data_IF_957531049453
#
_entry.id   IF_957531049453
#
_cell.length_a   1.000
_cell.length_b   1.000
_cell.length_c   1.000
_cell.angle_alpha   90.00
_cell.angle_beta   90.00
_cell.angle_gamma   90.00
#
_symmetry.space_group_name_H-M   'P 1'
#
loop_
_entity.id
_entity.type
_entity.pdbx_description
1 polymer ?
#
# COMPACT_ATOMS: atom_id res chain seq x y z
N UNK A 1 -11.19 23.26 4.94
CA UNK A 1 -11.23 22.25 5.79
C UNK A 1 -10.25 21.89 5.69
N UNK A 2 -9.25 21.78 6.98
CA UNK A 2 -8.20 21.17 7.50
C UNK A 2 -8.60 19.45 7.85
N UNK A 3 -7.76 19.01 6.69
CA UNK A 3 -7.45 16.94 7.15
C UNK A 3 -6.58 17.38 7.92
N UNK A 4 -6.50 16.66 9.06
CA UNK A 4 -5.68 16.76 10.34
C UNK A 4 -5.21 15.44 9.98
N UNK A 5 -3.50 15.68 9.59
CA UNK A 5 -2.61 14.48 9.15
C UNK A 5 -2.65 13.69 10.58
N UNK A 6 -3.07 12.01 10.70
CA UNK A 6 -2.80 11.65 11.65
C UNK A 6 -1.16 11.77 12.48
N UNK A 7 -1.16 11.87 13.51
CA UNK A 7 -0.19 11.65 14.18
C UNK A 7 0.62 10.56 13.98
N UNK A 8 2.09 10.70 13.59
CA UNK A 8 2.90 9.57 12.63
C UNK A 8 3.06 8.51 13.71
N UNK A 9 2.74 8.42 14.51
CA UNK A 9 3.10 7.33 15.87
C UNK A 9 0.86 6.52 15.58
N UNK A 10 0.33 6.61 14.59
CA UNK A 10 -0.37 6.13 14.71
C UNK A 10 -0.46 5.31 13.61
N UNK A 11 -0.88 4.18 13.54
CA UNK A 11 -1.35 2.89 12.53
C UNK A 11 -1.81 3.15 11.29
N UNK A 12 -2.81 4.33 11.24
CA UNK A 12 -2.76 4.88 9.98
C UNK A 12 -1.74 6.27 9.79
N UNK A 13 -0.76 6.41 10.45
CA UNK A 13 -0.05 7.38 9.84
C UNK A 13 1.28 6.29 9.34
N UNK A 14 1.40 5.71 9.87
CA UNK A 14 2.57 4.53 9.56
C UNK A 14 2.60 4.38 8.16
N UNK A 15 1.05 3.74 7.75
CA UNK A 15 0.64 3.18 6.38
C UNK A 15 0.13 4.40 5.47
N UNK A 16 0.16 5.56 5.81
CA UNK A 16 0.18 7.01 4.85
C UNK A 16 2.03 7.11 4.19
N UNK A 17 2.73 6.72 5.25
CA UNK A 17 4.16 7.08 5.05
C UNK A 17 4.76 5.96 4.06
N UNK A 18 4.43 4.61 5.01
CA UNK A 18 4.66 3.80 3.80
C UNK A 18 4.02 3.51 2.37
N UNK A 19 3.17 4.40 2.10
CA UNK A 19 2.87 4.61 0.89
C UNK A 19 2.92 5.58 0.33
N UNK A 20 3.57 5.97 0.64
CA UNK A 20 4.36 7.59 0.24
C UNK A 20 6.04 7.09 -0.04
N UNK A 21 6.55 6.63 0.45
CA UNK A 21 7.65 5.65 0.58
C UNK A 21 7.68 4.69 -0.77
N UNK A 22 6.60 3.95 -0.56
CA UNK A 22 6.12 3.10 -1.64
C UNK A 22 6.09 3.61 -3.22
N UNK A 23 5.26 4.73 -3.14
CA UNK A 23 4.96 5.63 -4.40
C UNK A 23 6.12 6.45 -4.71
N UNK A 24 6.99 6.32 -4.18
CA UNK A 24 8.23 7.57 -4.61
C UNK A 24 10.02 6.23 -5.03
N UNK A 25 9.42 5.12 -5.05
CA UNK A 25 10.28 4.01 -5.60
C UNK A 25 10.72 4.26 -6.86
N UNK A 26 11.45 3.61 -7.90
CA UNK A 26 11.41 3.74 -9.03
C UNK A 26 12.00 2.37 -9.54
N UNK A 27 12.02 1.56 -11.00
CA UNK A 27 12.81 0.77 -11.39
C UNK A 27 13.81 0.59 -10.62
N UNK A 28 15.07 1.76 -10.24
CA UNK A 28 16.59 1.65 -10.07
C UNK A 28 16.36 1.15 -8.71
N UNK A 29 15.36 1.10 -8.01
CA UNK A 29 14.94 0.43 -6.23
C UNK A 29 15.33 -0.46 -6.88
N UNK A 30 15.23 -1.57 -7.20
CA UNK A 30 15.72 -3.17 -7.93
C UNK A 30 14.16 -3.76 -7.25
N UNK A 31 14.48 -4.68 -7.57
CA UNK A 31 12.98 -6.01 -7.54
C UNK A 31 12.79 -6.29 -5.75
N UNK A 32 13.85 -6.59 -5.07
CA UNK A 32 13.67 -6.88 -3.99
C UNK A 32 13.48 -5.74 -2.67
N UNK A 33 13.87 -4.59 -3.35
CA UNK A 33 13.56 -3.48 -2.16
C UNK A 33 11.61 -3.36 -2.02
N UNK A 34 11.49 -2.96 -3.64
CA UNK A 34 10.31 -2.85 -4.42
C UNK A 34 9.22 -3.97 -3.71
N UNK A 35 9.54 -5.15 -3.50
CA UNK A 35 8.60 -6.37 -3.08
C UNK A 35 8.63 -6.11 -1.10
N UNK A 36 9.97 -6.01 -0.56
CA UNK A 36 9.85 -5.82 0.77
C UNK A 36 8.91 -4.44 1.36
N UNK A 37 8.95 -3.25 0.46
CA UNK A 37 8.16 -2.25 0.78
C UNK A 37 6.52 -2.55 0.50
N UNK A 38 6.23 -3.26 -0.64
CA UNK A 38 4.72 -3.55 -0.83
C UNK A 38 4.34 -4.53 0.31
N UNK A 39 5.38 -5.68 1.34
CA UNK A 39 5.10 -6.07 2.58
C UNK A 39 4.85 -5.43 3.08
N UNK A 40 5.85 -4.62 3.62
CA UNK A 40 5.42 -3.59 4.87
C UNK A 40 4.68 -2.57 4.59
N UNK A 41 4.16 -2.32 3.34
CA UNK A 41 2.66 -1.69 3.12
C UNK A 41 1.60 -2.80 3.86
N UNK A 42 1.39 -3.86 2.90
CA UNK A 42 0.67 -4.80 3.55
C UNK A 42 -0.21 -5.16 4.46
N UNK A 43 1.24 -5.65 5.35
CA UNK A 43 1.49 -5.63 6.95
C UNK A 43 0.54 -4.44 7.82
N UNK A 44 1.43 -3.51 7.40
CA UNK A 44 0.71 -2.22 8.31
C UNK A 44 -1.10 -2.29 7.67
N UNK A 45 -1.31 -2.46 6.48
CA UNK A 45 -3.00 -2.26 6.24
C UNK A 45 -3.55 -3.18 7.49
N UNK A 46 -3.00 -4.97 7.11
CA UNK A 46 -3.39 -5.70 7.80
C UNK A 46 -3.34 -5.51 9.61
N UNK A 47 -2.25 -4.47 10.19
CA UNK A 47 -2.75 -4.20 11.71
C UNK A 47 -3.73 -3.39 11.87
N UNK A 48 -3.87 -2.27 10.99
CA UNK A 48 -4.67 -1.50 10.88
C UNK A 48 -6.88 -2.28 10.87
N UNK A 49 -6.86 -3.17 10.11
CA UNK A 49 -7.96 -3.99 10.13
C UNK A 49 -8.45 -4.95 11.38
N UNK A 50 -6.96 -5.49 11.87
CA UNK A 50 -7.28 -5.85 13.13
C UNK A 50 -7.58 -5.49 14.18
N UNK A 51 -7.10 -4.20 14.25
CA UNK A 51 -7.51 -3.39 15.51
C UNK A 51 -8.69 -2.58 15.38
N UNK A 52 -9.54 -2.75 13.97
CA UNK A 52 -10.58 -1.71 14.22
C UNK A 52 -11.58 -2.75 14.76
N UNK A 53 -12.92 -1.96 15.01
CA UNK A 53 -13.89 -2.23 15.71
C UNK A 53 -14.69 -3.21 14.28
N UNK A 54 -15.05 -2.74 13.03
CA UNK A 54 -15.39 -2.92 12.50
C UNK A 54 -14.43 -3.64 10.96
N UNK A 55 -14.48 -4.41 10.59
CA UNK A 55 -13.43 -4.77 9.33
C UNK A 55 -13.95 -4.52 8.19
N UNK A 56 -15.12 -4.53 8.03
CA UNK A 56 -15.51 -4.66 6.37
C UNK A 56 -15.48 -3.25 5.88
N UNK A 57 -15.54 -1.63 6.54
CA UNK A 57 -15.22 -0.94 5.69
C UNK A 57 -13.48 -1.19 4.94
N UNK A 58 -12.55 -1.90 5.03
CA UNK A 58 -11.43 -2.05 5.11
C UNK A 58 -11.20 -2.98 4.12
N UNK A 59 -12.38 -3.67 3.55
CA UNK A 59 -12.40 -5.10 2.74
C UNK A 59 -11.92 -4.43 1.36
N UNK A 60 -12.33 -3.41 0.91
CA UNK A 60 -12.29 -2.83 -0.18
C UNK A 60 -10.76 -2.51 -0.60
N UNK A 61 -10.21 -2.11 -0.20
CA UNK A 61 -8.89 -1.79 0.39
C UNK A 61 -7.63 -2.89 0.74
N UNK A 62 -8.34 -3.51 1.31
CA UNK A 62 -7.25 -4.99 1.64
C UNK A 62 -7.29 -5.92 0.25
N UNK A 63 -8.73 -5.95 -0.52
CA UNK A 63 -8.64 -6.95 -1.60
C UNK A 63 -8.25 -5.98 -2.61
N UNK A 64 -7.91 -4.69 -2.83
CA UNK A 64 -7.04 -4.09 -4.19
C UNK A 64 -5.39 -4.01 -3.69
N UNK A 65 -4.63 -3.91 -2.61
CA UNK A 65 -3.70 -4.74 -2.25
C UNK A 65 -3.28 -6.15 -2.31
N UNK A 66 -4.34 -6.72 -1.48
CA UNK A 66 -3.80 -8.23 -1.60
C UNK A 66 -3.79 -9.04 -3.11
N UNK A 67 -4.90 -8.67 -3.65
CA UNK A 67 -4.91 -9.64 -4.80
C UNK A 67 -4.52 -8.27 -6.10
N UNK A 68 -5.04 -7.64 -6.38
CA UNK A 68 -5.20 -6.61 -7.68
C UNK A 68 -3.50 -6.46 -7.70
N UNK A 69 -2.48 -5.17 -6.93
CA UNK A 69 -1.29 -4.94 -6.94
C UNK A 69 -0.48 -5.98 -6.79
N UNK A 70 -0.78 -7.06 -5.86
CA UNK A 70 -0.06 -8.40 -5.87
C UNK A 70 0.72 -8.94 -7.30
N UNK A 71 -0.45 -8.97 -8.59
CA UNK A 71 -0.57 -9.62 -9.37
C UNK A 71 0.30 -8.46 -10.31
N UNK A 72 0.30 -7.33 -9.87
CA UNK A 72 0.97 -6.45 -10.59
C UNK A 72 2.25 -6.85 -10.44
N UNK A 73 2.33 -6.52 -9.06
CA UNK A 73 4.06 -6.82 -8.86
C UNK A 73 4.39 -8.19 -9.07
N UNK A 74 3.72 -9.18 -9.49
CA UNK A 74 4.59 -10.54 -9.83
C UNK A 74 4.73 -10.29 -11.27
N UNK A 75 3.60 -9.18 -12.35
CA UNK A 75 4.50 -9.02 -13.39
C UNK A 75 5.70 -8.20 -13.40
N UNK A 76 5.41 -7.09 -12.25
CA UNK A 76 7.06 -6.62 -12.46
C UNK A 76 8.51 -6.96 -11.66
N UNK A 77 8.08 -8.25 -11.18
CA UNK A 77 9.19 -8.98 -10.98
C UNK A 77 9.82 -10.10 -12.07
N UNK A 78 8.42 -10.24 -13.17
CA UNK A 78 9.14 -10.79 -14.34
C UNK A 78 9.66 -10.16 -15.21
N UNK A 79 9.82 -8.55 -14.81
CA UNK A 79 10.67 -7.99 -15.95
C UNK A 79 9.73 -6.53 -16.31
N UNK A 80 8.58 -6.89 -16.60
CA UNK A 80 7.67 -5.59 -16.47
C UNK A 80 7.76 -4.42 -15.82
N UNK A 81 8.46 -3.53 -16.26
CA UNK A 81 8.77 -2.51 -15.65
C UNK A 81 7.71 -1.54 -15.84
N UNK A 82 6.70 -1.60 -16.18
CA UNK A 82 5.32 -1.06 -16.63
C UNK A 82 4.31 -1.18 -15.67
N UNK A 83 4.43 -2.08 -15.00
CA UNK A 83 3.73 -2.86 -14.06
C UNK A 83 3.85 -2.21 -12.45
N UNK A 84 5.27 -1.83 -12.43
CA UNK A 84 5.36 -1.17 -11.03
C UNK A 84 4.45 0.29 -10.98
N UNK A 85 4.41 0.94 -12.01
CA UNK A 85 3.17 2.46 -11.64
C UNK A 85 1.91 1.80 -11.49
N UNK A 86 1.78 0.62 -12.35
CA UNK A 86 0.10 -0.21 -11.86
C UNK A 86 0.36 -0.63 -10.30
N UNK A 87 1.05 -1.02 -9.90
CA UNK A 87 0.78 -1.56 -8.06
C UNK A 87 0.67 -0.22 -7.72
N UNK A 88 1.63 1.03 -7.89
CA UNK A 88 1.65 2.34 -6.77
C UNK A 88 0.17 2.84 -7.09
N UNK A 89 -0.52 3.20 -8.43
CA UNK A 89 -1.98 3.34 -8.59
C UNK A 89 -2.91 2.77 -7.48
N UNK A 90 -2.50 1.45 -7.63
CA UNK A 90 -3.44 0.69 -6.38
C UNK A 90 -3.17 0.75 -5.36
N UNK A 91 -2.21 0.94 -4.91
CA UNK A 91 -1.27 1.16 -3.36
C UNK A 91 -2.23 2.35 -2.51
N UNK A 92 -1.92 3.74 -3.83
CA UNK A 92 -2.53 5.19 -3.74
C UNK A 92 -4.35 5.11 -3.50
N UNK A 93 -4.89 4.04 -4.10
CA UNK A 93 -5.93 4.06 -4.71
C UNK A 93 -6.72 3.03 -2.96
N UNK A 94 -6.15 2.38 -2.98
CA UNK A 94 -6.20 1.45 -1.61
C UNK A 94 -6.50 2.54 0.22
N UNK A 95 -5.14 3.33 -0.20
CA UNK A 95 -5.08 4.33 0.81
C UNK A 95 -6.16 5.58 1.08
N UNK A 96 -6.07 5.77 0.01
CA UNK A 96 -7.25 6.82 -0.93
C UNK A 96 -8.85 6.63 0.23
N UNK A 97 -9.10 5.31 0.44
CA UNK A 97 -10.33 4.52 0.47
C UNK A 97 -10.33 4.19 1.91
N UNK A 98 -9.40 4.07 2.55
CA UNK A 98 -9.80 3.76 3.80
C UNK A 98 -10.82 4.70 4.56
N UNK A 99 -11.89 4.38 5.59
CA UNK A 99 -12.44 5.60 6.32
C UNK A 99 -11.92 6.36 7.34
#
# INVERSE_FOLDING_TARGET
MFNPQPPANSPLGELMLAESRFVALTAESGKQQITDEFTQLRELLWQLIVVAPDSAPYAQSWNLINIHAKIDLMDFEQGNQAALSKVQEKVKGAVQMLP
#
